data_IF_350323992339
#
_entry.id   IF_350323992339
#
_cell.length_a   1.000
_cell.length_b   1.000
_cell.length_c   1.000
_cell.angle_alpha   90.00
_cell.angle_beta   90.00
_cell.angle_gamma   90.00
#
_symmetry.space_group_name_H-M   'P 1'
#
loop_
_entity.id
_entity.type
_entity.pdbx_description
1 polymer ?
#
# COMPACT_ATOMS: atom_id res chain seq x y z
N UNK A 1 -38.60 7.66 4.67
CA UNK A 1 -38.09 6.49 3.87
C UNK A 1 -36.36 6.63 5.13
N UNK A 2 -36.30 5.78 5.07
CA UNK A 2 -35.46 4.63 6.17
C UNK A 2 -34.94 4.43 7.12
N UNK A 3 -35.27 2.98 7.56
CA UNK A 3 -34.28 2.74 8.35
C UNK A 3 -34.08 0.72 8.48
N UNK A 4 -34.07 0.32 7.02
CA UNK A 4 -33.49 -0.80 7.63
C UNK A 4 -32.36 -2.02 8.08
N UNK A 5 -31.45 -0.35 8.52
CA UNK A 5 -29.93 -1.48 9.10
C UNK A 5 -29.81 -1.19 10.57
N UNK A 6 -30.55 0.05 11.39
CA UNK A 6 -30.81 -0.40 12.42
C UNK A 6 -31.19 -1.52 12.97
N UNK A 7 -32.50 -1.98 12.60
CA UNK A 7 -32.66 -3.57 12.95
C UNK A 7 -32.00 -4.47 12.24
N UNK A 8 -31.50 -4.55 11.68
CA UNK A 8 -30.59 -5.50 11.51
C UNK A 8 -29.13 -5.54 11.90
N UNK A 9 -28.64 -4.48 12.74
CA UNK A 9 -27.57 -4.67 13.31
C UNK A 9 -27.58 -4.78 15.18
N UNK A 10 -28.98 -4.93 15.39
CA UNK A 10 -29.91 -5.01 16.86
C UNK A 10 -30.44 -6.54 16.65
N UNK A 11 -30.13 -7.18 15.34
CA UNK A 11 -30.80 -8.48 15.06
C UNK A 11 -30.02 -9.34 15.29
N UNK A 12 -28.27 -9.06 14.85
CA UNK A 12 -27.01 -9.62 14.61
C UNK A 12 -26.42 -9.56 16.16
N UNK A 13 -26.31 -8.54 16.78
CA UNK A 13 -25.69 -8.44 18.15
C UNK A 13 -27.03 -9.23 18.67
N UNK A 14 -28.12 -9.31 18.79
CA UNK A 14 -29.15 -10.17 19.85
C UNK A 14 -28.56 -11.64 19.58
N UNK A 15 -28.15 -12.27 18.18
CA UNK A 15 -27.97 -13.71 17.86
C UNK A 15 -26.58 -13.98 18.11
N UNK A 16 -25.66 -12.61 18.11
CA UNK A 16 -23.98 -13.22 18.82
C UNK A 16 -24.19 -12.94 20.32
N UNK A 17 -25.04 -12.41 21.21
CA UNK A 17 -25.57 -12.75 22.35
C UNK A 17 -25.89 -14.02 22.73
N UNK A 18 -26.79 -14.67 22.34
CA UNK A 18 -27.80 -15.23 22.13
C UNK A 18 -26.82 -16.74 21.62
N UNK A 19 -25.93 -16.92 20.92
CA UNK A 19 -24.44 -17.59 20.33
C UNK A 19 -23.56 -18.05 21.56
N UNK A 20 -23.47 -17.10 22.39
CA UNK A 20 -22.56 -17.55 23.16
C UNK A 20 -21.12 -16.57 22.98
N UNK A 21 -21.13 -15.45 22.47
CA UNK A 21 -19.67 -14.71 21.85
C UNK A 21 -19.54 -13.73 22.73
N UNK A 22 -20.07 -13.94 23.86
CA UNK A 22 -19.77 -12.85 25.00
C UNK A 22 -19.59 -11.56 24.84
N UNK A 23 -18.56 -10.29 25.09
CA UNK A 23 -18.15 -9.44 24.92
C UNK A 23 -17.94 -8.87 23.73
N UNK A 24 -17.79 -9.98 22.72
CA UNK A 24 -18.08 -9.68 21.45
C UNK A 24 -19.21 -9.33 20.53
N UNK A 25 -19.69 -9.95 21.47
CA UNK A 25 -21.22 -9.09 20.68
C UNK A 25 -21.94 -7.48 20.52
N UNK A 26 -21.22 -6.61 21.57
CA UNK A 26 -21.81 -5.61 20.90
C UNK A 26 -20.63 -5.22 20.01
N UNK A 27 -19.89 -5.82 20.05
CA UNK A 27 -18.62 -4.98 18.53
C UNK A 27 -18.99 -6.40 17.22
N UNK A 28 -19.78 -6.77 16.80
CA UNK A 28 -20.12 -7.86 15.83
C UNK A 28 -19.43 -7.47 14.59
N UNK A 29 -19.43 -6.07 14.01
CA UNK A 29 -19.27 -5.41 13.26
C UNK A 29 -17.80 -5.13 13.15
N UNK A 30 -17.68 -4.43 11.72
CA UNK A 30 -16.42 -3.64 11.35
C UNK A 30 -17.11 -2.54 11.10
N UNK A 31 -15.99 -1.59 11.46
CA UNK A 31 -16.54 -0.24 11.55
C UNK A 31 -15.41 0.81 10.14
N UNK A 32 -15.92 1.57 9.43
CA UNK A 32 -14.74 2.54 8.42
C UNK A 32 -15.25 4.00 8.94
N UNK A 33 -14.03 4.67 9.21
CA UNK A 33 -14.44 5.92 9.33
C UNK A 33 -13.67 6.91 8.09
N UNK A 34 -14.42 7.68 7.38
CA UNK A 34 -14.49 8.48 6.61
C UNK A 34 -13.74 9.44 6.49
N UNK A 35 -12.76 10.50 5.34
CA UNK A 35 -12.51 11.72 5.41
C UNK A 35 -13.87 12.65 5.27
N UNK A 36 -14.02 13.90 5.57
CA UNK A 36 -14.64 15.10 5.50
C UNK A 36 -14.61 15.39 3.74
N UNK A 37 -14.15 14.74 3.16
CA UNK A 37 -14.32 14.93 1.58
C UNK A 37 -15.66 14.54 1.06
N UNK A 38 -15.87 14.89 -0.80
CA UNK A 38 -16.47 13.88 -1.47
C UNK A 38 -16.23 12.73 -1.80
N UNK A 39 -14.91 12.43 -1.51
CA UNK A 39 -14.47 11.80 -2.47
C UNK A 39 -14.45 10.47 -0.80
N UNK A 40 -14.77 10.42 -0.31
CA UNK A 40 -15.18 9.38 0.69
C UNK A 40 -14.20 8.66 1.36
N UNK A 41 -13.04 9.25 0.85
CA UNK A 41 -11.84 8.13 1.36
C UNK A 41 -11.83 7.69 2.80
N UNK A 42 -11.69 6.07 3.16
CA UNK A 42 -11.34 5.69 4.33
C UNK A 42 -10.38 5.97 5.05
N UNK A 43 -10.57 6.72 6.10
CA UNK A 43 -9.24 7.12 6.99
C UNK A 43 -8.88 5.69 8.34
N UNK A 44 -9.70 5.54 8.88
CA UNK A 44 -9.29 4.29 9.34
C UNK A 44 -10.39 2.75 9.04
N UNK A 45 -9.91 1.60 9.80
CA UNK A 45 -10.54 0.62 9.55
C UNK A 45 -10.53 -0.13 10.77
N UNK A 46 -11.80 -0.92 11.33
CA UNK A 46 -12.04 -1.20 12.37
C UNK A 46 -11.96 -2.47 12.41
N UNK A 47 -12.00 -3.68 12.94
CA UNK A 47 -12.31 -4.81 12.99
C UNK A 47 -13.28 -5.48 13.97
N UNK A 48 -14.01 -6.38 13.46
CA UNK A 48 -15.12 -6.65 14.52
C UNK A 48 -14.13 -7.35 16.19
N UNK A 49 -14.78 -7.30 17.27
CA UNK A 49 -14.29 -7.94 18.27
C UNK A 49 -14.03 -6.72 18.79
N UNK A 50 -14.27 -6.75 20.44
CA UNK A 50 -13.76 -5.97 21.32
C UNK A 50 -12.65 -5.11 21.53
N UNK A 51 -12.12 -6.27 21.35
CA UNK A 51 -10.36 -5.40 21.36
C UNK A 51 -9.85 -4.56 20.52
N UNK A 52 -11.11 -5.11 19.23
CA UNK A 52 -10.41 -3.90 17.69
C UNK A 52 -11.94 -2.81 17.43
N UNK A 53 -12.69 -2.73 18.44
CA UNK A 53 -13.63 -1.85 18.00
C UNK A 53 -13.18 -0.91 18.41
N UNK A 54 -13.94 0.09 17.57
CA UNK A 54 -13.71 1.72 18.03
C UNK A 54 -14.15 2.24 19.59
N UNK A 55 -13.07 2.69 19.72
CA UNK A 55 -12.95 3.11 21.57
C UNK A 55 -11.48 3.31 22.19
N UNK A 56 -11.40 3.37 23.65
CA UNK A 56 -10.33 3.36 24.42
C UNK A 56 -9.35 2.53 23.89
N UNK A 57 -7.91 2.36 23.32
CA UNK A 57 -7.30 1.45 22.95
C UNK A 57 -7.19 0.58 22.07
N UNK A 58 -8.45 1.11 20.94
CA UNK A 58 -8.15 0.60 19.62
C UNK A 58 -7.33 0.67 18.85
N UNK A 59 -7.09 -0.17 17.88
CA UNK A 59 -5.76 0.04 17.07
C UNK A 59 -6.16 -0.29 15.50
N UNK A 60 -7.08 0.64 14.87
CA UNK A 60 -7.20 0.19 13.68
C UNK A 60 -6.07 0.35 12.62
N UNK A 61 -6.42 -0.43 11.33
CA UNK A 61 -5.54 0.01 10.02
C UNK A 61 -6.12 1.55 9.71
N UNK A 62 -4.76 2.23 9.66
CA UNK A 62 -5.12 3.91 9.30
C UNK A 62 -4.66 3.78 8.10
N UNK A 63 -5.63 5.02 7.40
CA UNK A 63 -5.16 5.21 5.94
C UNK A 63 -4.57 6.63 6.07
N UNK A 64 -3.78 7.14 5.12
CA UNK A 64 -3.39 8.59 4.55
C UNK A 64 -3.07 8.32 3.40
N UNK A 65 -3.58 9.82 2.68
CA UNK A 65 -3.59 9.97 1.39
C UNK A 65 -2.58 11.49 1.02
N UNK A 66 -1.52 11.19 0.27
CA UNK A 66 -0.38 12.88 0.08
C UNK A 66 -0.08 12.39 -1.47
N UNK A 67 0.64 13.36 -2.04
CA UNK A 67 1.68 13.22 -3.05
C UNK A 67 3.34 12.43 -2.29
N UNK A 68 4.06 12.17 -3.37
CA UNK A 68 5.85 12.21 -3.48
C UNK A 68 6.24 13.42 -3.23
N UNK A 69 7.39 13.51 -2.35
CA UNK A 69 8.03 14.25 -2.29
C UNK A 69 9.15 14.34 -3.05
N UNK A 70 10.18 15.70 -3.25
CA UNK A 70 11.23 15.72 -4.01
C UNK A 70 12.28 14.66 -4.19
N UNK A 71 12.78 13.86 -4.83
CA UNK A 71 14.26 12.63 -4.99
C UNK A 71 13.25 11.59 -3.75
N UNK A 72 11.99 11.18 -3.95
CA UNK A 72 11.50 10.63 -3.21
C UNK A 72 11.28 9.17 -3.33
N UNK A 73 10.74 8.64 -4.89
CA UNK A 73 10.86 8.14 -5.79
C UNK A 73 11.56 7.97 -7.10
N UNK A 74 12.33 7.01 -7.64
CA UNK A 74 13.32 6.60 -8.51
C UNK A 74 12.18 7.17 -9.92
N UNK A 75 12.65 7.31 -10.97
CA UNK A 75 11.93 7.75 -12.00
C UNK A 75 12.82 6.01 -12.95
N UNK A 76 12.33 5.50 -13.03
CA UNK A 76 12.08 4.26 -13.49
C UNK A 76 11.30 3.73 -14.84
N UNK A 77 12.58 3.34 -16.33
CA UNK A 77 11.64 2.86 -17.50
C UNK A 77 12.47 1.70 -18.47
N UNK A 78 11.71 1.55 -19.35
CA UNK A 78 12.29 0.35 -20.15
C UNK A 78 12.67 1.01 -21.68
N UNK A 79 13.67 0.80 -22.01
CA UNK A 79 14.17 1.00 -23.42
C UNK A 79 13.84 0.38 -24.58
N UNK A 80 14.04 0.59 -25.49
CA UNK A 80 13.75 -0.22 -26.72
C UNK A 80 14.31 -1.55 -26.88
N UNK A 81 15.35 -1.97 -26.33
CA UNK A 81 16.48 -3.15 -25.87
C UNK A 81 15.77 -4.20 -24.68
N UNK A 82 14.75 -3.03 -24.18
CA UNK A 82 13.98 -4.25 -22.94
C UNK A 82 14.97 -3.72 -21.84
N UNK A 83 16.16 -3.11 -21.66
CA UNK A 83 16.71 -2.80 -20.48
C UNK A 83 16.17 -1.38 -18.97
N UNK A 84 16.43 -1.38 -17.77
CA UNK A 84 16.24 -0.76 -17.21
C UNK A 84 16.44 0.44 -17.38
N UNK A 85 15.99 1.56 -17.19
CA UNK A 85 16.68 2.76 -17.12
C UNK A 85 16.43 3.71 -16.22
N UNK A 86 17.17 3.96 -15.47
CA UNK A 86 16.98 4.85 -14.25
C UNK A 86 17.40 6.71 -14.56
N UNK A 87 16.11 7.28 -14.69
CA UNK A 87 15.90 8.59 -15.49
C UNK A 87 16.33 9.59 -13.86
N UNK A 88 16.92 9.33 -12.54
CA UNK A 88 16.89 9.85 -11.33
C UNK A 88 15.50 10.03 -11.05
N UNK A 89 14.48 11.18 -10.70
CA UNK A 89 13.37 10.71 -9.52
C UNK A 89 12.41 11.46 -9.98
N UNK A 90 10.68 10.87 -9.59
CA UNK A 90 9.83 11.70 -10.18
C UNK A 90 9.87 13.20 -9.70
N UNK A 91 9.22 14.04 -10.25
CA UNK A 91 8.93 15.67 -9.37
C UNK A 91 8.04 15.28 -8.37
N UNK A 92 8.12 16.30 -7.31
CA UNK A 92 7.22 16.34 -6.27
C UNK A 92 6.00 16.42 -6.81
N UNK A 93 4.90 16.20 -6.01
CA UNK A 93 3.42 15.66 -6.25
C UNK A 93 2.93 14.88 -7.67
N UNK A 94 3.80 14.40 -8.15
CA UNK A 94 3.47 13.78 -9.44
C UNK A 94 3.13 11.84 -9.21
N UNK A 95 3.30 11.68 -8.06
CA UNK A 95 2.62 10.36 -8.05
C UNK A 95 1.67 10.48 -6.65
N UNK A 96 0.55 9.82 -6.92
CA UNK A 96 0.00 9.91 -5.62
C UNK A 96 0.22 8.53 -4.42
N UNK A 97 0.45 9.15 -2.96
CA UNK A 97 0.69 8.26 -1.93
C UNK A 97 -0.35 7.62 -1.27
N UNK A 98 -0.36 6.62 -1.64
CA UNK A 98 -1.71 5.59 -0.31
C UNK A 98 -0.47 5.10 1.03
N UNK A 99 -0.30 5.49 2.12
CA UNK A 99 -0.06 5.16 3.13
C UNK A 99 -0.75 3.73 4.21
N UNK A 100 -0.65 2.93 4.93
CA UNK A 100 -1.34 2.18 5.30
C UNK A 100 -0.63 1.87 6.57
N UNK A 101 -1.10 2.40 7.77
CA UNK A 101 -0.90 1.27 9.26
C UNK A 101 -1.28 0.26 9.32
N UNK A 102 -1.11 -0.32 9.68
CA UNK A 102 -1.90 -2.06 10.29
C UNK A 102 -2.02 -1.58 11.81
N UNK A 103 -2.53 -3.21 12.39
CA UNK A 103 -3.07 -2.71 13.64
C UNK A 103 -1.59 -2.48 14.31
N UNK A 104 -0.63 -3.59 13.68
CA UNK A 104 1.08 -3.76 14.77
C UNK A 104 1.54 -2.64 14.58
N UNK A 105 1.33 -1.80 13.99
CA UNK A 105 1.95 -0.34 13.25
C UNK A 105 3.21 -0.05 11.99
N UNK A 106 2.82 -1.10 11.58
CA UNK A 106 3.63 -1.18 10.33
C UNK A 106 3.62 -0.26 9.06
N UNK A 107 4.35 -0.24 8.24
CA UNK A 107 3.72 1.10 7.68
C UNK A 107 4.26 0.39 6.06
N UNK A 108 2.99 0.65 5.60
CA UNK A 108 3.52 0.16 3.41
C UNK A 108 2.84 1.28 3.27
N UNK A 109 3.94 2.07 2.30
CA UNK A 109 3.38 3.20 1.12
C UNK A 109 3.16 2.30 -0.34
N UNK A 110 1.84 3.01 -0.82
CA UNK A 110 1.84 2.76 -2.00
C UNK A 110 1.99 3.92 -3.01
N UNK A 111 3.00 3.82 -3.87
CA UNK A 111 3.08 5.06 -5.05
C UNK A 111 2.43 5.11 -6.22
N UNK A 112 1.45 5.76 -6.75
CA UNK A 112 0.89 5.61 -7.86
C UNK A 112 0.63 6.42 -9.20
N UNK A 113 0.86 6.13 -10.29
CA UNK A 113 1.04 7.13 -11.74
C UNK A 113 -0.27 8.07 -11.33
N UNK A 114 -0.78 9.14 -12.71
CA UNK A 114 -1.81 9.28 -12.83
C UNK A 114 -3.26 8.52 -13.77
N UNK A 115 -2.83 7.51 -13.77
CA UNK A 115 -3.02 6.39 -14.97
C UNK A 115 -3.63 5.05 -13.70
N UNK A 116 -3.36 5.14 -12.42
CA UNK A 116 -3.48 4.11 -11.12
C UNK A 116 -2.28 2.77 -11.29
N UNK A 117 -1.61 3.32 -12.09
CA UNK A 117 -0.53 1.83 -11.97
C UNK A 117 0.54 2.11 -10.86
N UNK A 118 0.42 1.08 -10.09
CA UNK A 118 1.66 1.18 -9.32
C UNK A 118 2.90 1.41 -9.39
N UNK A 119 3.42 2.26 -8.82
CA UNK A 119 5.39 2.40 -9.35
C UNK A 119 5.99 1.38 -8.33
N UNK A 120 5.70 2.00 -7.05
CA UNK A 120 6.56 1.94 -5.98
C UNK A 120 5.67 1.62 -4.97
N UNK A 121 6.04 0.14 -3.91
CA UNK A 121 5.44 0.00 -2.81
C UNK A 121 6.64 -0.17 -1.62
N UNK A 122 6.37 0.55 -0.94
CA UNK A 122 7.59 0.54 0.14
C UNK A 122 6.71 0.27 1.51
N UNK A 123 7.98 -0.88 2.08
CA UNK A 123 7.64 -1.43 3.70
C UNK A 123 8.04 -0.45 4.64
N UNK A 124 7.78 -0.43 5.74
CA UNK A 124 8.96 0.77 6.71
C UNK A 124 8.88 -0.43 7.73
N UNK A 125 9.83 -0.72 7.79
CA UNK A 125 10.13 -1.52 10.07
C UNK A 125 11.18 -1.25 10.18
N UNK A 126 10.97 -0.01 11.17
CA UNK A 126 11.67 0.73 12.17
C UNK A 126 12.51 1.69 11.11
N UNK A 127 13.79 1.52 10.95
CA UNK A 127 14.55 2.80 10.32
C UNK A 127 14.80 2.21 8.71
N UNK A 128 14.34 1.21 8.53
CA UNK A 128 14.41 0.81 7.10
C UNK A 128 13.23 0.66 6.37
N UNK A 129 13.31 0.85 5.10
CA UNK A 129 12.79 0.69 3.89
C UNK A 129 12.72 -0.21 3.31
N UNK A 130 12.21 -1.34 2.65
CA UNK A 130 12.15 -2.12 1.89
C UNK A 130 11.03 -1.69 0.21
N UNK A 131 11.62 -1.02 -0.60
CA UNK A 131 11.25 -0.68 -1.60
C UNK A 131 11.20 -1.80 -2.91
N UNK A 132 10.00 -1.82 -3.17
CA UNK A 132 9.63 -3.00 -4.67
C UNK A 132 9.22 -1.82 -5.45
N UNK A 133 9.81 -1.71 -6.81
CA UNK A 133 9.38 -0.57 -7.82
C UNK A 133 9.23 -2.00 -8.96
N UNK A 134 7.60 -1.62 -9.43
CA UNK A 134 6.96 -1.48 -10.95
C UNK A 134 7.19 -0.91 -12.04
N UNK A 135 7.64 -1.80 -12.70
CA UNK A 135 8.25 -0.42 -13.86
C UNK A 135 7.64 -1.31 -15.71
N UNK A 136 6.63 -0.60 -15.62
CA UNK A 136 5.57 -1.02 -17.04
C UNK A 136 6.77 -0.47 -18.50
N UNK A 137 6.31 -1.47 -19.22
CA UNK A 137 6.79 -1.42 -20.97
C UNK A 137 6.05 -0.09 -21.36
N UNK A 138 6.83 0.33 -22.40
CA UNK A 138 5.39 1.35 -23.36
C UNK A 138 3.99 1.08 -23.91
N UNK A 139 3.43 -0.32 -23.73
CA UNK A 139 2.11 -0.60 -24.00
C UNK A 139 1.45 -0.45 -22.28
N UNK A 140 2.13 -0.84 -21.26
CA UNK A 140 2.00 -0.42 -19.86
C UNK A 140 1.56 -1.71 -19.05
N UNK A 141 2.40 -2.90 -19.82
CA UNK A 141 2.52 -3.91 -19.54
C UNK A 141 3.73 -4.24 -18.18
N UNK A 142 3.35 -4.78 -17.31
CA UNK A 142 4.72 -5.00 -16.15
C UNK A 142 5.95 -5.21 -16.80
N UNK A 143 6.93 -4.93 -16.96
CA UNK A 143 8.15 -5.61 -17.17
C UNK A 143 9.05 -5.90 -16.89
N UNK A 144 9.50 -4.83 -15.88
CA UNK A 144 10.59 -5.30 -14.10
C UNK A 144 9.92 -5.09 -12.97
N UNK A 145 10.17 -5.78 -12.04
CA UNK A 145 9.99 -5.70 -10.63
C UNK A 145 11.33 -5.47 -10.09
N UNK A 146 11.35 -5.01 -9.33
CA UNK A 146 12.76 -4.49 -8.84
C UNK A 146 12.74 -4.81 -7.00
N UNK A 147 12.75 -5.60 -6.67
CA UNK A 147 12.72 -6.04 -5.01
C UNK A 147 13.56 -5.23 -4.41
N UNK A 148 13.53 -5.34 -3.10
CA UNK A 148 14.05 -4.36 -2.03
C UNK A 148 15.88 -4.57 -2.64
N UNK A 149 16.64 -5.59 -2.52
CA UNK A 149 17.62 -6.03 -2.77
C UNK A 149 18.56 -5.55 -3.77
N UNK A 150 17.87 -5.10 -4.82
CA UNK A 150 17.38 -4.44 -6.33
C UNK A 150 17.71 -3.44 -6.21
N UNK A 151 16.55 -2.49 -5.27
CA UNK A 151 16.36 -1.27 -5.67
C UNK A 151 17.38 -0.47 -4.46
N UNK A 152 17.57 -0.84 -3.45
CA UNK A 152 19.20 -0.91 -2.76
C UNK A 152 20.64 -0.69 -3.96
N UNK A 153 20.76 -0.96 -4.81
CA UNK A 153 21.64 -1.18 -5.84
C UNK A 153 21.62 -0.66 -7.20
N UNK A 154 19.94 0.24 -7.12
CA UNK A 154 20.09 1.45 -7.80
C UNK A 154 21.05 2.51 -8.04
N UNK A 155 21.67 3.28 -9.32
CA UNK A 155 22.33 4.05 -9.32
C UNK A 155 21.37 5.03 -9.00
N UNK A 156 21.83 6.40 -9.05
CA UNK A 156 21.21 7.87 -9.69
C UNK A 156 20.78 7.99 -10.75
N UNK A 157 21.45 7.24 -11.92
CA UNK A 157 21.21 7.40 -13.02
C UNK A 157 22.28 6.73 -14.38
N UNK A 158 21.29 5.78 -15.05
CA UNK A 158 22.14 4.82 -15.55
C UNK A 158 20.95 3.95 -16.50
N UNK A 159 21.74 3.57 -17.52
CA UNK A 159 21.24 1.85 -17.83
C UNK A 159 21.49 0.63 -17.14
N UNK A 160 20.46 0.09 -17.37
CA UNK A 160 20.69 -1.49 -16.70
C UNK A 160 20.74 -2.45 -17.30
N UNK A 161 21.16 -3.76 -18.09
CA UNK A 161 21.04 -4.54 -18.79
C UNK A 161 20.95 -5.63 -18.26
N UNK A 162 19.80 -6.06 -19.00
CA UNK A 162 18.96 -7.29 -19.01
C UNK A 162 19.97 -8.58 -20.17
N UNK A 163 20.18 -9.21 -19.09
CA UNK A 163 20.33 -9.99 -17.08
C UNK A 163 21.40 -9.73 -16.76
N UNK A 164 21.91 -8.66 -16.42
CA UNK A 164 23.51 -8.03 -15.48
C UNK A 164 22.69 -7.51 -13.74
N UNK A 165 21.48 -7.88 -13.70
CA UNK A 165 21.23 -7.47 -12.72
C UNK A 165 21.67 -8.56 -11.51
N UNK A 166 22.82 -8.52 -10.88
CA UNK A 166 22.74 -9.56 -10.09
C UNK A 166 23.20 -8.69 -8.73
N UNK A 167 22.61 -9.34 -7.29
CA UNK A 167 23.38 -8.97 -6.01
C UNK A 167 24.82 -9.23 -5.90
N UNK A 168 24.86 -8.68 -4.97
CA UNK A 168 26.68 -9.00 -4.67
C UNK A 168 27.12 -10.56 -4.61
N UNK A 169 25.92 -11.23 -4.49
CA UNK A 169 26.31 -12.87 -4.38
C UNK A 169 26.12 -13.31 -5.55
N UNK A 170 25.83 -12.54 -6.77
CA UNK A 170 25.46 -13.26 -8.00
C UNK A 170 23.85 -13.60 -8.48
N UNK A 171 23.24 -13.21 -7.61
CA UNK A 171 21.71 -13.57 -7.77
C UNK A 171 21.09 -12.45 -8.63
N UNK A 172 20.60 -13.00 -9.75
CA UNK A 172 19.41 -12.28 -10.80
C UNK A 172 18.13 -12.00 -9.56
N UNK A 173 18.42 -10.07 -9.88
CA UNK A 173 17.04 -9.38 -9.82
C UNK A 173 15.92 -9.95 -10.84
N UNK A 174 14.65 -10.35 -10.18
CA UNK A 174 14.33 -11.28 -10.73
C UNK A 174 13.64 -10.52 -12.08
N UNK A 175 13.74 -10.91 -13.25
CA UNK A 175 12.75 -10.40 -14.32
C UNK A 175 11.80 -11.03 -13.95
N UNK A 176 10.44 -11.03 -14.26
CA UNK A 176 9.64 -11.37 -14.40
C UNK A 176 8.86 -11.30 -15.92
N UNK A 177 8.58 -12.26 -16.73
CA UNK A 177 8.26 -12.15 -18.22
C UNK A 177 7.13 -12.98 -18.04
#
# INVERSE_FOLDING_TARGET
AEEPLSGLEAAQASWHRSAGYGADSDHAFSTLEYEASPLDRPLKSYRAGADYAAGAGARPVTHSYSANAEGEVRLLSVDAEGNLVVSGFYPAGALARVRTADEDGRVTDVFSDNMGRTVLERRVSGTESLDTYRVPDFQGNESWTVGPGGSALLPERGTWAAPGLTDANGTPAARFC
#
